data_IF_797269859521
#
_entry.id   IF_797269859521
#
_cell.length_a   1.000
_cell.length_b   1.000
_cell.length_c   1.000
_cell.angle_alpha   90.00
_cell.angle_beta   90.00
_cell.angle_gamma   90.00
#
_symmetry.space_group_name_H-M   'P 1'
#
loop_
_entity.id
_entity.type
_entity.pdbx_description
1 polymer ?
#
# COMPACT_ATOMS: atom_id res chain seq x y z
N UNK A 1 12.22 26.18 -2.91
CA UNK A 1 13.00 25.39 -2.07
C UNK A 1 12.94 23.88 -1.70
N UNK A 2 14.49 23.68 -2.51
CA UNK A 2 14.18 22.30 -3.12
C UNK A 2 14.60 21.27 -1.44
N UNK A 3 13.92 20.83 -1.24
CA UNK A 3 14.61 19.94 0.13
C UNK A 3 15.13 18.99 -0.06
N UNK A 4 16.23 18.45 0.30
CA UNK A 4 16.98 17.02 -0.41
C UNK A 4 16.32 16.07 0.68
N UNK A 5 16.60 15.03 -0.24
CA UNK A 5 16.16 13.49 0.54
C UNK A 5 16.97 13.10 1.51
N UNK A 6 17.19 13.30 2.99
CA UNK A 6 18.03 13.27 3.93
C UNK A 6 17.86 13.35 5.01
N UNK A 7 17.31 14.16 6.24
CA UNK A 7 16.67 14.28 7.52
C UNK A 7 15.14 13.72 7.57
N UNK A 8 15.01 12.72 7.98
CA UNK A 8 13.28 12.58 8.24
C UNK A 8 13.56 13.52 9.86
N UNK A 9 12.83 13.85 9.71
CA UNK A 9 12.37 14.73 10.78
C UNK A 9 11.35 13.83 11.30
N UNK A 10 11.15 13.53 13.05
CA UNK A 10 10.55 12.99 13.21
C UNK A 10 8.96 13.01 12.53
N UNK A 11 8.11 11.99 12.18
CA UNK A 11 7.25 12.10 11.26
C UNK A 11 6.11 13.27 11.99
N UNK A 12 5.44 14.44 11.34
CA UNK A 12 4.36 15.07 11.59
C UNK A 12 3.05 14.54 11.16
N UNK A 13 1.97 15.09 12.34
CA UNK A 13 0.76 14.49 11.19
C UNK A 13 0.21 15.86 11.18
N UNK A 14 -0.39 15.97 10.14
CA UNK A 14 -0.95 16.87 9.47
C UNK A 14 -2.65 16.69 8.94
N UNK A 15 -3.72 17.49 8.79
CA UNK A 15 -5.00 17.57 8.46
C UNK A 15 -5.13 18.49 7.04
N UNK A 16 -4.95 17.70 5.98
CA UNK A 16 -4.96 18.55 4.30
C UNK A 16 -6.35 18.56 4.25
N UNK A 17 -7.11 19.45 3.67
CA UNK A 17 -8.22 19.74 3.15
C UNK A 17 -7.79 19.45 2.01
N UNK A 18 -7.71 18.66 1.03
CA UNK A 18 -8.21 18.75 -0.62
C UNK A 18 -8.51 17.59 -1.57
N UNK A 19 -8.35 18.36 -2.96
CA UNK A 19 -9.65 17.72 -4.01
C UNK A 19 -8.56 16.29 -4.12
N UNK A 20 -9.52 15.38 -4.76
CA UNK A 20 -8.36 13.82 -5.50
C UNK A 20 -8.70 14.73 -6.65
N UNK A 21 -7.22 14.57 -7.30
CA UNK A 21 -7.34 14.62 -8.43
C UNK A 21 -6.68 13.43 -9.73
N UNK A 22 -6.32 12.56 -9.07
CA UNK A 22 -5.95 11.22 -9.79
C UNK A 22 -5.25 10.20 -8.58
N UNK A 23 -5.31 8.72 -9.28
CA UNK A 23 -5.31 7.74 -8.51
C UNK A 23 -4.42 7.04 -9.68
N UNK A 24 -2.74 6.97 -9.30
CA UNK A 24 -1.65 6.22 -9.64
C UNK A 24 -2.19 4.45 -10.09
N UNK A 25 -1.70 4.06 -11.19
CA UNK A 25 -2.28 2.82 -11.47
C UNK A 25 -1.06 2.26 -11.89
N UNK A 26 0.32 2.54 -12.40
CA UNK A 26 1.16 2.32 -13.05
C UNK A 26 1.89 0.93 -12.34
N UNK A 27 1.51 0.85 -10.81
CA UNK A 27 2.17 -0.16 -9.88
C UNK A 27 1.52 -1.49 -9.43
N UNK A 28 0.19 -1.18 -10.08
CA UNK A 28 -1.44 -2.00 -9.07
C UNK A 28 -1.82 -1.23 -8.65
N UNK A 29 -2.65 -1.39 -7.74
CA UNK A 29 -3.78 -1.09 -6.78
C UNK A 29 -3.54 -2.32 -5.46
N UNK A 30 -3.29 -3.52 -5.61
CA UNK A 30 -3.30 -4.52 -4.79
C UNK A 30 -1.88 -5.33 -4.90
N UNK A 31 -1.89 -5.94 -4.09
CA UNK A 31 -0.56 -6.55 -3.68
C UNK A 31 -1.17 -8.28 -3.05
N UNK A 32 -0.10 -9.23 -3.51
CA UNK A 32 -0.62 -10.67 -2.53
C UNK A 32 0.43 -10.65 -1.31
N UNK A 33 -0.25 -10.49 0.12
CA UNK A 33 0.46 -10.21 1.29
C UNK A 33 0.38 -11.54 2.49
N UNK A 34 1.41 -11.36 3.52
CA UNK A 34 0.86 -12.42 4.40
C UNK A 34 0.13 -11.77 5.21
N UNK A 35 -0.97 -13.05 5.22
CA UNK A 35 -1.90 -12.52 6.78
C UNK A 35 -1.53 -11.83 7.85
N UNK A 36 -0.32 -12.23 8.17
CA UNK A 36 0.47 -12.58 9.62
C UNK A 36 1.17 -11.14 9.88
N UNK A 37 1.76 -10.68 8.36
CA UNK A 37 2.59 -9.16 9.06
C UNK A 37 2.83 -8.03 7.38
N UNK A 38 1.88 -8.10 6.68
CA UNK A 38 1.30 -7.70 5.58
C UNK A 38 2.34 -7.23 4.10
N UNK A 39 3.46 -7.91 4.73
CA UNK A 39 4.52 -8.18 3.74
C UNK A 39 4.47 -9.20 2.50
N UNK A 40 4.63 -8.67 1.17
CA UNK A 40 4.63 -9.81 -0.13
C UNK A 40 4.72 -10.75 0.09
N UNK A 41 3.76 -11.60 -0.01
CA UNK A 41 3.87 -12.98 -0.53
C UNK A 41 4.14 -13.43 -2.01
N UNK A 42 5.03 -14.02 -2.17
CA UNK A 42 5.52 -14.74 -3.90
C UNK A 42 5.09 -16.02 -3.81
N UNK A 43 4.57 -16.71 -4.29
CA UNK A 43 4.46 -18.10 -5.11
C UNK A 43 5.53 -18.49 -5.34
N UNK A 44 6.18 -19.68 -5.22
CA UNK A 44 7.06 -20.32 -5.66
C UNK A 44 6.90 -21.87 -6.96
N UNK A 45 7.45 -21.70 -7.61
CA UNK A 45 6.94 -22.49 -8.72
C UNK A 45 7.56 -23.91 -8.83
N UNK A 46 8.05 -24.24 -7.51
CA UNK A 46 8.48 -25.41 -7.49
C UNK A 46 8.02 -26.20 -6.77
N UNK A 47 7.37 -27.40 -7.82
CA UNK A 47 7.08 -29.15 -7.29
C UNK A 47 5.62 -28.86 -7.13
N UNK A 48 4.37 -28.67 -7.68
CA UNK A 48 2.86 -29.36 -7.52
C UNK A 48 2.21 -29.02 -6.02
N UNK A 49 2.53 -27.99 -5.12
CA UNK A 49 2.21 -28.22 -3.96
C UNK A 49 1.89 -26.08 -4.08
N UNK A 50 1.04 -25.58 -3.43
CA UNK A 50 0.35 -24.47 -3.55
C UNK A 50 1.34 -23.67 -2.68
N UNK A 51 3.06 -23.17 -2.09
CA UNK A 51 3.77 -23.08 -1.54
C UNK A 51 3.87 -21.33 -1.72
N UNK A 52 3.85 -20.67 -0.74
CA UNK A 52 3.92 -18.95 -1.06
C UNK A 52 5.37 -18.40 -0.29
N UNK A 53 6.06 -17.80 -0.58
CA UNK A 53 6.70 -17.36 0.56
C UNK A 53 6.77 -15.87 0.72
N UNK A 54 7.03 -15.56 2.06
CA UNK A 54 7.16 -14.35 2.81
C UNK A 54 8.85 -14.05 3.55
N UNK A 55 9.21 -12.88 2.88
CA UNK A 55 10.42 -12.66 3.57
C UNK A 55 10.69 -12.30 4.63
N UNK A 56 9.79 -12.30 6.17
CA UNK A 56 9.80 -12.59 7.21
C UNK A 56 9.75 -13.75 7.84
N UNK A 57 8.77 -14.42 7.17
CA UNK A 57 8.18 -16.00 7.81
C UNK A 57 8.67 -17.32 6.96
N UNK A 58 9.21 -17.10 6.03
CA UNK A 58 9.72 -18.10 4.96
C UNK A 58 8.50 -18.41 4.09
N UNK A 59 8.64 -20.02 4.45
CA UNK A 59 7.13 -20.81 3.10
C UNK A 59 6.05 -20.93 4.35
N UNK A 60 4.98 -20.15 3.44
CA UNK A 60 3.36 -20.43 4.05
C UNK A 60 2.77 -20.79 3.40
N UNK A 61 1.37 -21.16 3.67
CA UNK A 61 0.41 -22.02 2.87
C UNK A 61 -0.46 -20.97 2.47
N UNK A 62 -1.09 -21.31 1.26
CA UNK A 62 -2.15 -20.44 0.16
C UNK A 62 -3.27 -19.77 1.32
N UNK A 63 -3.71 -20.36 2.70
CA UNK A 63 -4.58 -20.09 3.12
C UNK A 63 -4.26 -18.83 4.09
N UNK A 64 -2.71 -18.62 3.83
CA UNK A 64 -2.29 -17.51 4.96
C UNK A 64 -1.85 -16.06 3.65
N UNK A 65 -3.09 -15.78 2.58
CA UNK A 65 -2.55 -14.79 1.57
C UNK A 65 -3.92 -14.12 1.41
N UNK A 66 -3.54 -12.99 1.62
CA UNK A 66 -4.25 -12.07 1.39
C UNK A 66 -4.13 -11.07 0.45
N UNK A 67 -5.04 -10.35 0.16
CA UNK A 67 -5.22 -8.76 -1.22
C UNK A 67 -5.11 -8.01 0.04
N UNK A 68 -3.54 -7.47 -0.07
CA UNK A 68 -3.95 -5.75 0.33
C UNK A 68 -3.62 -5.00 -0.95
N UNK A 69 -4.06 -4.22 -0.47
CA UNK A 69 -4.26 -2.17 -1.27
C UNK A 69 -3.08 -1.36 -1.33
N UNK A 70 -2.67 -0.86 -2.37
CA UNK A 70 -1.93 -0.05 -1.68
C UNK A 70 -2.00 1.46 -3.08
N UNK A 71 -2.43 2.25 -2.85
CA UNK A 71 -2.99 2.99 -3.50
C UNK A 71 -2.12 4.72 -3.50
N UNK A 72 -1.33 4.94 -4.63
CA UNK A 72 -1.26 6.38 -4.41
C UNK A 72 -1.98 7.51 -5.17
N UNK A 73 -2.72 8.28 -4.03
CA UNK A 73 -3.55 9.21 -4.23
C UNK A 73 -2.57 10.74 -4.54
N UNK A 74 -3.17 11.62 -6.08
CA UNK A 74 -2.80 12.33 -6.30
C UNK A 74 -4.09 13.63 -5.90
N UNK A 75 -3.70 14.58 -4.69
CA UNK A 75 -4.93 15.44 -4.27
C UNK A 75 -4.18 16.82 -4.62
N UNK A 76 -4.84 17.80 -4.70
CA UNK A 76 -4.70 19.29 -4.92
C UNK A 76 -5.87 20.18 -4.16
N UNK A 77 -4.64 21.03 -3.26
CA UNK A 77 -5.37 22.29 -3.05
C UNK A 77 -5.08 23.80 -3.58
N UNK A 78 -5.37 24.72 -2.94
CA UNK A 78 -5.17 26.08 -3.55
C UNK A 78 -3.60 26.30 -3.58
N UNK A 79 -2.72 25.67 -2.49
CA UNK A 79 -1.14 25.51 -2.35
C UNK A 79 -0.36 24.66 -3.45
N UNK A 80 -1.16 23.88 -4.01
CA UNK A 80 -0.32 22.61 -4.55
C UNK A 80 -0.98 21.28 -4.78
N UNK A 81 -0.11 20.38 -5.27
CA UNK A 81 -0.39 19.30 -5.25
C UNK A 81 0.62 18.34 -4.38
N UNK A 82 -0.02 17.04 -3.72
CA UNK A 82 1.17 16.42 -3.37
C UNK A 82 0.45 14.59 -3.80
N UNK A 83 1.44 13.99 -3.32
CA UNK A 83 0.86 12.05 -3.85
C UNK A 83 0.92 11.52 -2.25
N UNK A 84 -0.48 11.24 -1.88
CA UNK A 84 -0.35 10.42 -0.45
C UNK A 84 -0.55 8.68 -1.07
N UNK A 85 0.46 8.46 0.06
CA UNK A 85 0.11 6.25 0.10
C UNK A 85 -0.87 6.10 1.08
N UNK A 86 -1.79 5.30 0.89
CA UNK A 86 -2.64 4.57 0.83
C UNK A 86 -2.79 3.31 1.03
N UNK A 87 -3.74 2.51 2.31
CA UNK A 87 -3.50 1.19 2.64
C UNK A 87 -4.79 1.08 2.71
N UNK A 88 -4.87 -0.43 3.04
CA UNK A 88 -6.21 -0.91 2.70
C UNK A 88 -7.15 -0.56 3.73
N UNK A 89 -7.28 0.13 5.26
CA UNK A 89 -8.36 0.65 6.30
C UNK A 89 -8.52 1.77 5.52
N UNK A 90 -7.79 2.76 4.99
CA UNK A 90 -7.82 4.12 4.43
C UNK A 90 -8.28 3.86 3.10
N UNK A 91 -7.98 3.07 2.45
CA UNK A 91 -8.55 2.69 0.91
C UNK A 91 -10.32 3.09 1.17
N UNK A 92 -10.57 1.10 1.94
CA UNK A 92 -11.80 1.09 1.95
C UNK A 92 -13.22 2.19 2.55
N UNK A 93 -12.57 3.12 3.67
CA UNK A 93 -13.39 4.28 3.84
C UNK A 93 -13.21 5.51 2.80
N UNK A 94 -12.64 5.21 2.11
CA UNK A 94 -12.50 6.10 0.93
C UNK A 94 -13.38 5.37 0.10
N UNK A 95 -13.47 4.49 -0.24
CA UNK A 95 -14.63 3.90 -1.56
C UNK A 95 -16.06 3.75 -0.98
N UNK A 96 -16.40 4.12 0.31
CA UNK A 96 -17.95 3.80 0.78
C UNK A 96 -18.00 2.31 0.61
N UNK A 97 -17.11 1.61 0.87
CA UNK A 97 -17.09 0.17 0.81
C UNK A 97 -17.35 -0.71 2.45
N UNK A 98 -18.22 -0.24 3.25
CA UNK A 98 -17.75 -1.28 4.31
C UNK A 98 -17.98 -2.29 3.90
N UNK A 99 -16.82 -3.15 4.74
CA UNK A 99 -16.75 -4.49 4.64
C UNK A 99 -17.29 -5.38 6.10
#
# INVERSE_FOLDING_TARGET
MVGLIGEVEKGFHCILYARIINIHRKHGWAYLAYSKCGNIAKQTDAERINWWNCKLHGRITADGVVIMYRLIFCVMDDTGSASLLLFDDLVFKLSSIES
#
